data_IF_526450591861
#
_entry.id   IF_526450591861
#
_cell.length_a   1.000
_cell.length_b   1.000
_cell.length_c   1.000
_cell.angle_alpha   90.00
_cell.angle_beta   90.00
_cell.angle_gamma   90.00
#
_symmetry.space_group_name_H-M   'P 1'
#
loop_
_entity.id
_entity.type
_entity.pdbx_description
1 polymer ?
#
# COMPACT_ATOMS: atom_id res chain seq x y z
N UNK A 1 -14.02 9.08 9.95
CA UNK A 1 -13.88 8.49 10.64
C UNK A 1 -14.42 7.93 12.03
N UNK A 2 -15.45 7.19 12.66
CA UNK A 2 -15.03 7.44 13.90
C UNK A 2 -14.13 5.81 14.16
N UNK A 3 -13.77 6.03 15.60
CA UNK A 3 -13.17 4.99 15.95
C UNK A 3 -13.99 3.30 15.80
N UNK A 4 -14.96 3.11 15.78
CA UNK A 4 -15.93 1.47 15.02
C UNK A 4 -15.35 1.61 14.02
N UNK A 5 -15.25 2.64 13.16
CA UNK A 5 -15.43 1.86 11.38
C UNK A 5 -13.76 1.92 11.18
N UNK A 6 -12.85 2.54 11.89
CA UNK A 6 -11.71 2.00 11.97
C UNK A 6 -11.11 0.49 12.04
N UNK A 7 -12.03 -0.08 13.25
CA UNK A 7 -12.21 -1.21 14.24
C UNK A 7 -12.39 -2.01 13.02
N UNK A 8 -13.56 -1.62 12.40
CA UNK A 8 -14.48 -2.49 11.65
C UNK A 8 -13.62 -3.08 10.14
N UNK A 9 -12.59 -1.53 9.70
CA UNK A 9 -12.23 -1.69 8.70
C UNK A 9 -10.84 -2.62 8.64
N UNK A 10 -10.39 -2.25 9.51
CA UNK A 10 -9.07 -2.86 10.81
C UNK A 10 -9.48 -4.79 10.50
N UNK A 11 -10.85 -4.59 11.10
CA UNK A 11 -10.61 -6.27 11.15
C UNK A 11 -11.18 -6.88 9.62
N UNK A 12 -12.03 -6.19 9.13
CA UNK A 12 -12.56 -6.60 7.71
C UNK A 12 -11.03 -7.15 6.68
N UNK A 13 -10.11 -5.88 6.89
CA UNK A 13 -8.86 -6.24 6.43
C UNK A 13 -8.00 -7.40 6.71
N UNK A 14 -7.79 -7.78 7.99
CA UNK A 14 -7.12 -8.82 8.48
C UNK A 14 -8.07 -10.22 8.39
N UNK A 15 -9.66 -10.16 8.37
CA UNK A 15 -10.20 -11.08 8.17
C UNK A 15 -9.67 -11.29 6.36
N UNK A 16 -9.87 -10.70 5.56
CA UNK A 16 -9.27 -11.25 3.95
C UNK A 16 -8.11 -11.62 3.90
N UNK A 17 -7.11 -11.15 4.39
CA UNK A 17 -5.40 -11.19 4.78
C UNK A 17 -5.63 -12.59 5.24
N UNK A 18 -5.83 -13.38 6.51
CA UNK A 18 -6.13 -14.36 7.10
C UNK A 18 -6.94 -15.26 6.45
N UNK A 19 -7.71 -15.28 5.76
CA UNK A 19 -8.50 -16.27 4.62
C UNK A 19 -8.29 -16.52 3.53
N UNK A 20 -7.24 -16.47 3.07
CA UNK A 20 -6.30 -16.98 2.08
C UNK A 20 -5.18 -17.45 2.32
N UNK A 21 -4.73 -16.93 3.61
CA UNK A 21 -3.69 -17.94 4.63
C UNK A 21 -4.37 -19.19 4.94
N UNK A 22 -5.41 -19.34 5.58
CA UNK A 22 -6.06 -20.35 5.81
C UNK A 22 -6.37 -21.33 4.83
N UNK A 23 -7.40 -20.96 4.16
CA UNK A 23 -7.40 -21.74 2.40
C UNK A 23 -6.06 -22.81 2.33
N UNK A 24 -5.36 -21.97 1.94
CA UNK A 24 -3.88 -22.97 1.65
C UNK A 24 -3.34 -23.73 2.86
N UNK A 25 -3.53 -23.64 4.13
CA UNK A 25 -3.25 -24.16 5.36
C UNK A 25 -3.89 -25.29 5.36
N UNK A 26 -5.49 -25.32 5.29
CA UNK A 26 -6.26 -26.31 5.46
C UNK A 26 -6.27 -27.18 4.21
N UNK A 27 -5.50 -27.04 3.26
CA UNK A 27 -5.05 -28.28 2.26
C UNK A 27 -3.37 -28.89 3.10
N UNK A 28 -3.27 -30.21 2.99
CA UNK A 28 -2.15 -30.91 3.36
C UNK A 28 -0.94 -30.04 2.18
N UNK A 29 -0.66 -28.92 2.47
CA UNK A 29 0.02 -28.39 1.69
C UNK A 29 1.34 -28.90 1.67
N UNK A 30 2.22 -29.09 0.76
CA UNK A 30 3.87 -29.53 0.93
C UNK A 30 4.81 -28.05 1.39
N UNK A 31 5.81 -27.88 1.86
CA UNK A 31 6.77 -27.17 2.25
C UNK A 31 6.75 -26.23 1.39
N UNK A 32 7.01 -26.89 0.68
CA UNK A 32 6.95 -25.54 -0.99
C UNK A 32 5.66 -24.45 -1.10
N UNK A 33 4.88 -25.48 -1.39
CA UNK A 33 3.41 -24.15 -1.39
C UNK A 33 3.41 -23.43 -0.45
N UNK A 34 3.48 -23.78 0.94
CA UNK A 34 3.58 -22.93 2.20
C UNK A 34 4.62 -21.78 1.59
N UNK A 35 5.58 -22.04 1.40
CA UNK A 35 7.07 -21.19 1.14
C UNK A 35 6.38 -20.04 -0.13
N UNK A 36 6.12 -20.55 -1.22
CA UNK A 36 4.62 -19.88 -2.19
C UNK A 36 4.02 -18.88 -1.90
N UNK A 37 3.15 -19.71 -0.94
CA UNK A 37 2.18 -18.72 0.05
C UNK A 37 2.73 -17.42 0.46
N UNK A 38 3.40 -17.94 1.01
CA UNK A 38 4.27 -16.82 2.21
C UNK A 38 5.07 -15.44 1.40
N UNK A 39 5.57 -15.81 0.26
CA UNK A 39 6.48 -15.45 -0.53
C UNK A 39 5.20 -14.88 -0.93
N UNK A 40 4.37 -15.06 -1.88
CA UNK A 40 3.37 -14.09 -2.42
C UNK A 40 2.37 -13.39 -1.86
N UNK A 41 2.00 -13.70 -0.20
CA UNK A 41 1.61 -12.79 0.71
C UNK A 41 2.53 -11.36 1.17
N UNK A 42 3.91 -12.02 1.32
CA UNK A 42 5.12 -11.06 1.54
C UNK A 42 5.16 -10.01 0.53
N UNK A 43 4.93 -10.05 -0.82
CA UNK A 43 4.86 -9.64 -2.35
C UNK A 43 3.17 -8.37 -2.41
N UNK A 44 2.43 -9.05 -1.41
CA UNK A 44 1.29 -8.12 -1.21
C UNK A 44 1.48 -7.61 -0.34
N UNK A 45 2.05 -7.83 0.71
CA UNK A 45 2.13 -6.49 1.93
C UNK A 45 3.24 -5.28 1.02
N UNK A 46 4.26 -5.92 1.08
CA UNK A 46 5.38 -4.83 0.75
C UNK A 46 4.44 -3.92 -0.56
N UNK A 47 3.44 -4.35 -1.58
CA UNK A 47 3.13 -3.72 -2.57
C UNK A 47 2.15 -2.43 -1.45
N UNK A 48 1.37 -3.13 -0.75
CA UNK A 48 0.17 -2.63 -0.64
C UNK A 48 0.43 -1.89 0.79
N UNK A 49 1.57 -1.91 1.72
CA UNK A 49 2.12 -1.06 2.36
C UNK A 49 2.92 0.43 2.02
N UNK A 50 3.57 -0.21 0.63
CA UNK A 50 3.87 1.00 -0.24
C UNK A 50 2.82 1.89 -0.32
N UNK A 51 1.80 1.24 -1.01
CA UNK A 51 0.85 2.04 -1.77
C UNK A 51 -0.16 3.05 -0.36
N UNK A 52 -0.44 2.49 0.87
CA UNK A 52 -0.74 2.94 1.94
C UNK A 52 0.19 4.27 2.28
N UNK A 53 1.34 3.90 2.37
CA UNK A 53 2.32 4.82 2.63
C UNK A 53 2.27 6.08 1.67
N UNK A 54 2.30 5.77 0.19
CA UNK A 54 2.24 6.90 -0.49
C UNK A 54 1.29 7.72 -0.87
N UNK A 55 -0.25 6.85 -0.39
CA UNK A 55 -1.30 7.27 -0.31
C UNK A 55 -1.77 9.15 0.83
N UNK A 56 -0.81 7.92 2.07
CA UNK A 56 -0.80 9.03 3.28
C UNK A 56 -0.15 10.33 3.30
N UNK A 57 1.08 10.09 2.28
CA UNK A 57 2.29 11.38 2.07
C UNK A 57 1.58 12.11 0.82
N UNK A 58 0.99 11.96 -0.05
CA UNK A 58 0.36 12.79 -1.27
C UNK A 58 -0.90 13.20 -0.86
N UNK A 59 -1.69 12.47 0.04
CA UNK A 59 -2.75 13.51 0.52
C UNK A 59 -2.45 14.33 1.29
N UNK A 60 -1.55 14.40 2.01
CA UNK A 60 -0.82 15.40 3.10
C UNK A 60 0.20 16.87 2.39
N UNK A 61 0.73 16.20 1.12
CA UNK A 61 1.48 17.16 0.03
C UNK A 61 0.32 17.67 -0.80
N UNK A 62 -0.46 16.80 -1.13
CA UNK A 62 -1.46 17.10 -1.99
C UNK A 62 -2.28 18.80 -1.42
N UNK A 63 -2.56 18.53 -0.54
CA UNK A 63 -3.57 19.52 0.22
C UNK A 63 -2.82 20.73 0.33
N UNK A 64 -1.71 20.89 1.08
CA UNK A 64 -0.64 21.99 0.65
C UNK A 64 -0.56 22.37 -0.34
N UNK A 65 -0.21 21.54 -1.65
CA UNK A 65 -0.08 22.13 -2.93
C UNK A 65 -1.37 23.05 -3.06
N UNK A 66 -2.28 22.20 -3.23
CA UNK A 66 -3.60 23.06 -3.70
C UNK A 66 -3.53 24.46 -3.13
N UNK A 67 -2.83 24.75 -1.63
CA UNK A 67 -3.20 25.94 -1.11
C UNK A 67 -1.62 26.73 -1.93
N UNK A 68 -0.58 26.31 -2.04
CA UNK A 68 0.27 27.00 -2.86
C UNK A 68 -0.08 27.26 -3.55
N UNK A 69 -0.79 26.49 -4.89
CA UNK A 69 -1.06 26.60 -6.53
C UNK A 69 -2.37 28.20 -6.44
N UNK A 70 -3.00 28.00 -5.36
CA UNK A 70 -4.53 28.80 -5.53
C UNK A 70 -3.54 30.17 -5.41
N UNK A 71 -2.59 30.41 -3.94
CA UNK A 71 -1.79 31.37 -4.26
C UNK A 71 -0.70 32.01 -5.67
N UNK A 72 -0.28 31.14 -6.12
CA UNK A 72 0.67 31.17 -7.22
C UNK A 72 1.12 30.30 -7.98
N UNK A 73 0.05 30.16 -9.34
CA UNK A 73 -0.48 29.29 -10.38
C UNK A 73 1.11 28.80 -10.87
N UNK A 74 1.84 29.68 -10.88
CA UNK A 74 3.18 29.28 -11.81
C UNK A 74 3.59 28.44 -10.82
N UNK A 75 3.74 28.21 -9.86
CA UNK A 75 4.57 27.19 -9.27
C UNK A 75 4.27 25.89 -8.98
N UNK A 76 2.57 25.34 -10.09
CA UNK A 76 2.00 24.56 -9.91
C UNK A 76 3.24 23.15 -10.75
N UNK A 77 4.27 23.22 -11.98
CA UNK A 77 5.01 22.35 -12.17
C UNK A 77 6.03 21.98 -11.50
N UNK A 78 6.36 22.91 -10.78
CA UNK A 78 7.96 22.63 -9.75
C UNK A 78 7.32 22.03 -8.46
N UNK A 79 6.39 22.35 -7.75
CA UNK A 79 5.49 21.96 -6.53
C UNK A 79 5.07 20.35 -7.00
N UNK A 80 4.70 20.21 -8.30
CA UNK A 80 4.27 18.64 -8.26
C UNK A 80 5.32 17.70 -8.14
N UNK A 81 6.29 18.00 -8.80
CA UNK A 81 7.75 17.04 -7.96
C UNK A 81 7.64 16.55 -7.02
N UNK A 82 7.15 17.35 -6.08
CA UNK A 82 7.08 17.22 -4.33
C UNK A 82 5.75 16.43 -4.31
N UNK A 83 4.79 16.13 -5.13
CA UNK A 83 3.76 15.16 -4.97
C UNK A 83 3.97 13.86 -5.24
N UNK A 84 4.89 14.15 -6.01
CA UNK A 84 5.74 12.80 -7.37
C UNK A 84 6.68 12.07 -6.55
N UNK A 85 7.23 12.78 -5.15
CA UNK A 85 8.69 11.94 -4.51
C UNK A 85 7.89 10.90 -4.15
N UNK A 86 6.91 10.24 -3.32
CA UNK A 86 6.23 9.31 -2.59
C UNK A 86 6.25 8.28 -3.71
N UNK A 87 5.69 8.39 -4.66
CA UNK A 87 5.47 7.51 -5.79
C UNK A 87 6.65 6.57 -5.84
N UNK A 88 7.73 7.04 -5.91
CA UNK A 88 8.66 5.90 -5.99
C UNK A 88 8.45 4.94 -4.26
N UNK A 89 8.24 5.06 -3.82
CA UNK A 89 7.37 3.98 -2.40
C UNK A 89 7.01 2.80 -3.14
N UNK A 90 5.81 3.66 -3.72
CA UNK A 90 5.13 2.22 -4.53
C UNK A 90 5.47 1.24 -5.72
N UNK A 91 6.72 2.25 -6.35
CA UNK A 91 7.59 1.75 -7.22
C UNK A 91 8.38 0.44 -6.82
N UNK A 92 8.91 0.96 -5.70
CA UNK A 92 9.82 -0.33 -4.63
C UNK A 92 8.90 -1.52 -4.23
N UNK A 93 7.96 -1.31 -4.11
CA UNK A 93 6.50 -1.77 -3.72
C UNK A 93 6.28 -3.27 -4.91
N UNK A 94 6.20 -2.35 -6.21
CA UNK A 94 6.27 -3.35 -7.10
C UNK A 94 7.63 -4.14 -7.37
N UNK A 95 8.90 -3.31 -7.46
CA UNK A 95 10.16 -4.05 -7.61
C UNK A 95 9.92 -5.52 -6.44
N UNK A 96 9.92 -5.29 -5.28
CA UNK A 96 9.49 -6.43 -4.28
C UNK A 96 8.50 -7.62 -4.62
N UNK A 97 7.75 -7.10 -5.44
CA UNK A 97 6.46 -8.02 -5.87
C UNK A 97 7.34 -8.99 -6.79
N UNK A 98 8.02 -8.49 -7.50
CA UNK A 98 8.66 -9.11 -9.22
C UNK A 98 10.06 -10.01 -8.77
N UNK A 99 10.45 -9.79 -7.62
CA UNK A 99 11.55 -10.05 -7.16
C UNK A 99 10.72 -11.46 -6.24
N UNK A 100 9.91 -11.44 -5.33
CA UNK A 100 8.92 -12.43 -4.57
C UNK A 100 8.51 -13.26 -5.40
N UNK A 101 7.55 -12.63 -6.36
CA UNK A 101 6.79 -13.60 -7.06
C UNK A 101 7.48 -14.54 -8.46
#
# INVERSE_FOLDING_TARGET
MTKYNKIVLASLVLALATSGFAQEAGTNASTDELYRGLRALGAGLALGLGALGTGVAQARIGSSLVGAVAEDASKAGSLLLYFLIPETLVIFGFLALFILV
#
